data_IF_540124112753
#
_entry.id   IF_540124112753
#
_cell.length_a   1.000
_cell.length_b   1.000
_cell.length_c   1.000
_cell.angle_alpha   90.00
_cell.angle_beta   90.00
_cell.angle_gamma   90.00
#
_symmetry.space_group_name_H-M   'P 1'
#
loop_
_entity.id
_entity.type
_entity.pdbx_description
1 polymer ?
#
# COMPACT_ATOMS: atom_id res chain seq x y z
N UNK A 1 42.95 -35.29 29.91
CA UNK A 1 42.63 -35.24 28.87
C UNK A 1 41.82 -34.31 28.45
N UNK A 2 42.54 -33.19 27.93
CA UNK A 2 42.47 -31.68 27.41
C UNK A 2 41.92 -32.04 26.09
N UNK A 3 40.12 -31.66 25.65
CA UNK A 3 39.59 -31.75 24.44
C UNK A 3 40.38 -30.35 23.78
N UNK A 4 41.22 -30.28 23.41
CA UNK A 4 41.35 -29.25 22.30
C UNK A 4 40.19 -28.56 21.30
N UNK A 5 39.57 -27.63 21.61
CA UNK A 5 38.93 -26.79 20.55
C UNK A 5 39.22 -26.87 19.19
N UNK A 6 38.83 -27.58 18.75
CA UNK A 6 39.16 -27.29 16.83
C UNK A 6 38.82 -26.43 16.32
N UNK A 7 39.79 -25.14 16.84
CA UNK A 7 39.10 -23.91 16.06
C UNK A 7 39.47 -23.92 14.47
N UNK A 8 38.30 -23.90 13.20
CA UNK A 8 38.45 -24.01 11.87
C UNK A 8 38.31 -22.65 12.04
N UNK A 9 39.04 -21.99 11.13
CA UNK A 9 38.76 -20.38 11.01
C UNK A 9 37.93 -20.56 9.75
N UNK A 10 36.91 -19.74 10.18
CA UNK A 10 35.72 -19.50 9.15
C UNK A 10 36.16 -18.09 8.93
N UNK A 11 35.94 -17.70 7.24
CA UNK A 11 35.80 -16.30 6.78
C UNK A 11 34.56 -16.15 5.89
N UNK A 12 33.59 -15.46 5.97
CA UNK A 12 32.62 -15.44 5.49
C UNK A 12 32.23 -13.15 4.75
N UNK A 13 32.13 -13.62 3.87
CA UNK A 13 32.14 -12.18 2.89
C UNK A 13 30.70 -11.89 1.70
N UNK A 14 29.97 -11.14 1.74
CA UNK A 14 29.57 -10.52 0.36
C UNK A 14 30.04 -9.88 -0.94
N UNK A 15 30.13 -10.40 -1.77
CA UNK A 15 30.53 -9.51 -3.09
C UNK A 15 29.20 -9.38 -3.83
N UNK A 16 29.36 -8.25 -4.05
CA UNK A 16 29.07 -7.55 -5.74
C UNK A 16 29.26 -7.75 -6.78
N UNK A 17 28.37 -8.45 -7.65
CA UNK A 17 28.93 -8.26 -9.04
C UNK A 17 27.76 -8.44 -9.97
N UNK A 18 28.13 -7.35 -11.04
CA UNK A 18 26.93 -7.33 -11.98
C UNK A 18 25.71 -7.62 -11.86
N UNK A 19 25.07 -6.49 -10.79
CA UNK A 19 23.63 -6.76 -10.37
C UNK A 19 23.82 -7.60 -9.11
N UNK A 20 24.66 -9.01 -8.88
CA UNK A 20 24.09 -9.54 -8.19
C UNK A 20 24.51 -9.57 -6.91
N UNK A 21 24.68 -10.79 -6.07
CA UNK A 21 24.79 -10.43 -4.77
C UNK A 21 25.29 -12.21 -4.09
N UNK A 22 26.76 -12.17 -4.07
CA UNK A 22 26.92 -13.64 -3.55
C UNK A 22 27.73 -13.63 -2.14
N UNK A 23 27.37 -14.77 -1.36
CA UNK A 23 27.66 -15.37 -0.71
C UNK A 23 28.84 -15.69 -0.64
N UNK A 24 29.60 -15.47 -0.08
CA UNK A 24 31.55 -16.56 -0.35
C UNK A 24 31.50 -16.88 0.98
N UNK A 25 31.53 -18.03 1.44
CA UNK A 25 32.17 -18.55 2.61
C UNK A 25 33.55 -19.51 2.32
N UNK A 26 34.69 -19.24 3.31
CA UNK A 26 35.72 -19.86 3.26
C UNK A 26 35.88 -20.67 4.49
N UNK A 27 36.35 -21.69 4.14
CA UNK A 27 36.67 -22.68 5.80
C UNK A 27 38.17 -23.24 5.25
N UNK A 28 38.49 -22.80 6.25
CA UNK A 28 40.29 -23.41 6.29
C UNK A 28 40.21 -24.90 7.23
N UNK A 29 40.62 -25.71 7.12
CA UNK A 29 41.25 -27.01 7.86
C UNK A 29 42.71 -26.79 8.47
N UNK A 30 42.53 -27.94 9.55
CA UNK A 30 43.64 -28.22 10.23
C UNK A 30 45.11 -28.35 9.24
N UNK A 31 44.53 -29.02 8.16
CA UNK A 31 45.82 -30.03 7.15
C UNK A 31 45.70 -28.66 6.39
N UNK A 32 45.49 -27.45 6.21
CA UNK A 32 45.56 -26.53 5.50
C UNK A 32 44.87 -26.79 4.31
N UNK A 33 43.92 -27.69 3.87
CA UNK A 33 42.85 -27.97 2.95
C UNK A 33 41.48 -26.56 3.43
N UNK A 34 41.19 -26.70 2.34
CA UNK A 34 40.08 -25.25 2.44
C UNK A 34 38.86 -25.49 1.71
N UNK A 35 38.29 -25.17 2.16
CA UNK A 35 36.84 -25.63 1.33
C UNK A 35 35.95 -23.76 1.03
N UNK A 36 35.68 -23.50 -0.55
CA UNK A 36 34.88 -22.06 -0.90
C UNK A 36 33.55 -22.95 -1.32
N UNK A 37 32.66 -22.40 -0.28
CA UNK A 37 30.95 -22.38 -0.71
C UNK A 37 30.40 -20.96 -1.96
N UNK A 38 29.65 -20.55 -2.89
CA UNK A 38 29.79 -19.28 -3.15
C UNK A 38 28.26 -19.71 -3.95
N UNK A 39 27.07 -19.00 -3.05
CA UNK A 39 25.58 -18.95 -3.39
C UNK A 39 25.24 -17.53 -3.98
N UNK A 40 24.22 -17.43 -4.33
CA UNK A 40 23.75 -16.48 -4.91
C UNK A 40 22.69 -16.35 -4.02
N UNK A 41 22.92 -15.23 -3.49
CA UNK A 41 21.85 -14.41 -2.66
C UNK A 41 21.03 -13.51 -2.94
N UNK A 42 21.29 -12.83 -4.21
CA UNK A 42 20.47 -11.66 -4.60
C UNK A 42 18.81 -11.40 -3.92
N UNK A 43 18.53 -12.68 -3.95
CA UNK A 43 16.90 -12.48 -3.74
C UNK A 43 16.96 -12.41 -2.17
N UNK A 44 17.31 -12.42 -1.56
CA UNK A 44 17.44 -12.79 -0.06
C UNK A 44 17.70 -11.70 0.19
N UNK A 45 18.81 -10.70 -0.14
CA UNK A 45 19.24 -9.39 0.38
C UNK A 45 18.59 -8.34 0.14
N UNK A 46 17.98 -8.72 -1.39
CA UNK A 46 16.87 -7.83 -1.68
C UNK A 46 15.67 -8.06 -0.93
N UNK A 47 14.96 -8.75 -1.03
CA UNK A 47 13.77 -8.92 0.13
C UNK A 47 14.37 -8.55 1.87
N UNK A 48 15.34 -9.13 2.38
CA UNK A 48 15.85 -8.56 3.40
C UNK A 48 16.05 -6.51 3.43
N UNK A 49 16.30 -6.18 2.02
CA UNK A 49 16.88 -4.45 2.11
C UNK A 49 15.26 -4.06 2.33
N UNK A 50 14.63 -5.13 1.57
CA UNK A 50 12.69 -3.95 1.09
C UNK A 50 12.35 -4.25 2.64
N UNK A 51 12.27 -5.02 3.55
CA UNK A 51 11.84 -5.91 4.54
C UNK A 51 12.33 -3.97 5.75
N UNK A 52 13.72 -4.18 5.60
CA UNK A 52 14.03 -3.19 6.63
C UNK A 52 13.67 -1.88 6.11
N UNK A 53 13.88 -1.64 4.50
CA UNK A 53 13.17 0.15 4.77
C UNK A 53 11.73 0.09 4.33
N UNK A 54 11.44 -1.16 4.74
CA UNK A 54 10.09 -1.35 5.21
C UNK A 54 9.18 -0.94 6.31
N UNK A 55 10.48 -1.18 7.66
CA UNK A 55 10.01 -1.05 8.95
C UNK A 55 11.17 0.12 8.99
N UNK A 56 11.72 0.99 8.38
CA UNK A 56 12.44 2.53 8.65
C UNK A 56 10.95 3.16 8.74
N UNK A 57 10.41 3.10 6.80
CA UNK A 57 9.27 3.83 6.62
C UNK A 57 7.59 4.06 7.62
N UNK A 58 7.49 2.57 8.07
CA UNK A 58 6.75 2.50 9.00
C UNK A 58 6.76 3.56 10.64
N UNK A 59 8.38 3.39 11.20
CA UNK A 59 8.51 3.94 12.26
C UNK A 59 8.75 5.65 12.01
N UNK A 60 8.69 5.70 10.51
CA UNK A 60 8.96 7.09 10.20
C UNK A 60 7.50 7.77 10.08
N UNK A 61 6.38 7.18 10.01
CA UNK A 61 5.53 7.48 9.47
C UNK A 61 4.32 7.74 10.63
N UNK A 62 4.56 6.27 11.78
CA UNK A 62 4.18 6.22 13.19
C UNK A 62 4.84 7.49 13.20
N UNK A 63 5.99 8.17 13.88
CA UNK A 63 6.23 9.04 14.30
C UNK A 63 5.84 10.13 14.31
N UNK A 64 5.37 10.54 12.97
CA UNK A 64 5.14 11.95 12.56
C UNK A 64 3.65 12.46 13.37
N UNK A 65 2.88 11.52 13.11
CA UNK A 65 1.28 12.25 13.90
C UNK A 65 1.15 12.13 15.00
N UNK A 66 1.86 11.17 16.59
CA UNK A 66 2.72 10.49 17.32
C UNK A 66 3.32 12.13 17.89
N UNK A 67 4.01 12.70 17.31
CA UNK A 67 4.69 13.90 17.58
C UNK A 67 3.75 15.14 17.96
N UNK A 68 2.88 15.21 16.67
CA UNK A 68 1.84 16.26 16.57
C UNK A 68 1.12 16.15 17.37
N UNK A 69 0.28 15.17 17.50
CA UNK A 69 -0.85 15.19 19.06
C UNK A 69 0.04 15.32 20.26
N UNK A 70 1.39 15.05 20.51
CA UNK A 70 2.07 15.26 21.56
C UNK A 70 1.99 16.85 21.31
N UNK A 71 2.33 17.33 20.82
CA UNK A 71 2.61 19.04 20.54
C UNK A 71 1.75 19.58 20.91
N UNK A 72 0.16 18.94 20.12
CA UNK A 72 -0.86 19.84 20.57
C UNK A 72 -1.71 19.92 21.93
N UNK A 73 -1.16 18.16 22.43
CA UNK A 73 -1.89 18.19 23.81
C UNK A 73 -0.90 18.98 24.80
N UNK A 74 0.55 19.00 24.61
CA UNK A 74 1.38 19.28 25.55
C UNK A 74 1.50 21.67 25.70
N UNK A 75 0.92 21.85 24.51
CA UNK A 75 0.27 23.23 24.36
C UNK A 75 -0.27 23.75 24.91
N UNK A 76 -2.30 22.88 25.11
CA UNK A 76 -3.31 22.82 25.68
C UNK A 76 -2.62 22.90 27.40
N UNK A 77 -1.97 21.93 27.65
CA UNK A 77 -1.34 21.26 29.10
C UNK A 77 -0.52 22.56 29.90
N UNK A 78 0.21 23.20 28.53
CA UNK A 78 0.83 24.10 29.20
C UNK A 78 0.78 25.88 29.45
N UNK A 79 -0.74 26.04 28.75
CA UNK A 79 -0.90 26.91 28.33
C UNK A 79 -2.32 27.49 29.35
N UNK A 80 -2.51 27.64 30.61
CA UNK A 80 -3.45 27.82 31.55
C UNK A 80 -4.47 29.10 31.10
N UNK A 81 -4.45 29.84 29.69
CA UNK A 81 -4.98 30.89 29.09
C UNK A 81 -5.06 30.83 27.86
N UNK A 82 -5.23 29.39 27.60
CA UNK A 82 -5.46 29.36 25.78
C UNK A 82 -6.83 29.92 25.26
N UNK A 83 -7.20 30.49 23.96
CA UNK A 83 -8.67 30.86 24.06
C UNK A 83 -9.25 29.15 23.73
N UNK A 84 -10.48 29.10 24.22
CA UNK A 84 -11.14 28.25 23.69
C UNK A 84 -11.43 27.79 22.20
N UNK A 85 -11.64 28.56 21.52
CA UNK A 85 -11.49 28.58 19.51
C UNK A 85 -10.36 27.75 19.33
N UNK A 86 -8.94 28.61 20.05
CA UNK A 86 -7.97 27.78 19.72
C UNK A 86 -7.63 25.83 20.52
N UNK A 87 -8.19 26.19 21.48
CA UNK A 87 -7.64 24.95 22.15
C UNK A 87 -8.55 23.82 21.11
N UNK A 88 -9.67 24.13 21.14
CA UNK A 88 -10.96 23.35 19.74
C UNK A 88 -10.21 22.97 18.98
N UNK A 89 -9.09 24.19 17.69
CA UNK A 89 -8.91 23.56 16.93
C UNK A 89 -7.54 22.58 17.21
N UNK A 90 -7.13 22.60 18.36
CA UNK A 90 -5.64 21.46 18.85
C UNK A 90 -6.75 20.39 18.46
N UNK A 91 -7.47 20.25 19.59
CA UNK A 91 -8.65 18.89 19.62
C UNK A 91 -8.74 18.11 18.69
N UNK A 92 -9.32 19.11 18.03
CA UNK A 92 -9.56 18.62 16.66
C UNK A 92 -8.09 18.23 15.55
N UNK A 93 -7.09 18.89 15.49
CA UNK A 93 -5.87 18.37 14.71
C UNK A 93 -5.48 16.82 15.87
N UNK A 94 -5.80 16.92 16.69
CA UNK A 94 -5.14 16.01 17.49
C UNK A 94 -5.95 14.56 17.16
N UNK A 95 -7.19 14.90 17.19
CA UNK A 95 -8.40 13.77 16.72
C UNK A 95 -7.65 12.93 15.12
N UNK A 96 -8.08 14.06 14.00
CA UNK A 96 -7.76 14.03 12.90
C UNK A 96 -6.43 13.61 12.79
N UNK A 97 -5.09 13.45 13.66
CA UNK A 97 -3.96 12.70 13.71
C UNK A 97 -4.24 11.27 14.20
N UNK A 98 -4.45 11.41 15.49
CA UNK A 98 -5.20 9.49 15.76
C UNK A 98 -5.88 8.70 14.59
N UNK A 99 -6.98 9.61 13.88
CA UNK A 99 -7.80 8.74 12.77
C UNK A 99 -6.35 8.44 11.94
N UNK A 100 -5.42 9.23 11.34
CA UNK A 100 -4.72 8.56 10.14
C UNK A 100 -3.75 7.74 10.99
N UNK A 101 -3.78 7.47 11.96
CA UNK A 101 -2.55 6.46 12.72
C UNK A 101 -3.22 5.45 12.60
N UNK A 102 -5.00 5.19 13.06
CA UNK A 102 -5.86 3.93 12.87
C UNK A 102 -5.86 3.90 11.41
N UNK A 103 -5.36 4.04 10.32
CA UNK A 103 -5.73 4.14 9.30
C UNK A 103 -4.49 3.38 8.82
N UNK A 104 -3.36 4.43 9.22
CA UNK A 104 -1.94 3.69 9.12
C UNK A 104 -2.12 2.23 9.44
N UNK A 105 -2.20 2.19 10.53
CA UNK A 105 -2.13 0.85 11.49
C UNK A 105 -3.21 -0.23 10.68
N UNK A 106 -4.06 -0.04 10.31
CA UNK A 106 -4.71 -0.81 9.36
C UNK A 106 -4.21 -1.20 8.21
N UNK A 107 -3.97 -0.31 7.41
CA UNK A 107 -3.00 -0.73 5.88
C UNK A 107 -1.79 -1.80 6.64
N UNK A 108 -1.22 -1.16 7.50
CA UNK A 108 0.10 -1.93 7.51
C UNK A 108 -0.18 -3.56 7.48
N UNK A 109 -1.38 -3.60 8.63
CA UNK A 109 -1.93 -4.80 9.04
C UNK A 109 -2.30 -5.96 7.94
N UNK A 110 -3.04 -5.11 7.02
CA UNK A 110 -3.54 -5.21 5.60
C UNK A 110 -2.62 -6.35 4.97
N UNK A 111 -1.28 -5.53 4.77
CA UNK A 111 -0.30 -5.64 4.24
C UNK A 111 1.13 -6.56 4.64
N UNK A 112 0.78 -6.81 6.01
CA UNK A 112 1.35 -7.84 6.14
C UNK A 112 0.98 -8.93 6.43
N UNK A 113 -0.87 -9.46 6.70
CA UNK A 113 -1.46 -10.29 6.17
C UNK A 113 -0.75 -10.89 5.05
N UNK A 114 -1.39 -9.94 3.76
CA UNK A 114 -0.72 -10.72 2.36
C UNK A 114 0.39 -10.79 2.34
N UNK A 115 1.55 -10.37 3.10
CA UNK A 115 3.03 -11.00 2.93
C UNK A 115 3.56 -13.01 3.85
N UNK A 116 2.42 -12.58 4.54
CA UNK A 116 2.46 -14.12 5.91
C UNK A 116 2.04 -15.25 5.63
N UNK A 117 0.39 -15.35 4.19
CA UNK A 117 0.09 -16.78 4.81
C UNK A 117 -0.85 -16.80 3.77
N UNK A 118 -1.17 -17.85 3.89
CA UNK A 118 -2.29 -17.80 2.20
C UNK A 118 -3.69 -17.13 2.65
N UNK A 119 -3.71 -15.77 2.79
CA UNK A 119 -4.93 -15.01 2.91
C UNK A 119 -5.77 -15.57 1.89
N UNK A 120 -5.82 -16.72 1.35
CA UNK A 120 -7.17 -17.34 -0.16
C UNK A 120 -7.60 -18.18 0.36
N UNK A 121 -7.70 -18.28 2.17
CA UNK A 121 -8.15 -19.67 2.51
C UNK A 121 -9.73 -19.28 2.80
N UNK A 122 -10.13 -18.21 2.56
CA UNK A 122 -11.90 -17.74 3.25
C UNK A 122 -12.10 -17.19 1.60
N UNK A 123 -12.30 -18.10 0.58
CA UNK A 123 -12.98 -17.30 -1.11
C UNK A 123 -14.43 -17.73 -0.60
N UNK A 124 -15.09 -16.56 -1.08
CA UNK A 124 -16.42 -16.71 -1.01
C UNK A 124 -16.96 -16.08 -3.06
N UNK A 125 -17.96 -16.21 -2.96
CA UNK A 125 -18.35 -16.01 -4.27
C UNK A 125 -18.88 -14.08 -3.93
N UNK A 126 -18.24 -13.32 -4.20
CA UNK A 126 -19.02 -11.51 -3.79
C UNK A 126 -19.19 -10.91 -4.71
N UNK A 127 -20.76 -10.50 -5.10
CA UNK A 127 -20.89 -9.46 -5.83
C UNK A 127 -20.54 -8.52 -6.01
N UNK A 128 -19.48 -7.82 -6.87
CA UNK A 128 -18.48 -7.17 -7.06
C UNK A 128 -19.82 -5.53 -6.76
N UNK A 129 -20.75 -5.15 -7.47
CA UNK A 129 -21.48 -4.83 -8.25
C UNK A 129 -22.18 -4.44 -6.91
N UNK A 130 -22.78 -5.27 -6.13
CA UNK A 130 -23.26 -5.44 -4.92
C UNK A 130 -22.41 -4.08 -3.95
N UNK A 131 -21.04 -4.63 -3.26
CA UNK A 131 -19.95 -4.19 -2.89
C UNK A 131 -19.57 -2.91 -3.42
N UNK A 132 -19.49 -2.51 -4.75
CA UNK A 132 -19.31 -1.02 -5.12
C UNK A 132 -19.84 -0.22 -4.13
N UNK A 133 -21.59 -0.37 -5.09
CA UNK A 133 -22.73 0.23 -4.42
C UNK A 133 -22.83 0.89 -3.05
N UNK A 134 -22.42 -0.09 -1.77
CA UNK A 134 -22.25 -0.25 -0.50
C UNK A 134 -20.92 0.70 -0.58
N UNK A 135 -19.77 0.78 -1.25
CA UNK A 135 -18.87 1.74 -0.76
C UNK A 135 -19.28 3.27 -0.99
N UNK A 136 -19.39 3.32 -2.56
CA UNK A 136 -19.95 4.36 -2.89
C UNK A 136 -21.00 5.08 -1.77
N UNK A 137 -21.43 4.82 -1.02
CA UNK A 137 -22.62 4.85 -0.17
C UNK A 137 -22.49 5.26 0.92
N UNK A 138 -20.98 4.16 1.35
CA UNK A 138 -20.55 5.39 2.56
C UNK A 138 -19.31 6.37 2.79
N UNK A 139 -19.17 6.42 1.46
CA UNK A 139 -18.30 7.77 1.22
C UNK A 139 -19.13 8.83 0.82
N UNK A 140 -20.25 8.79 0.40
CA UNK A 140 -20.90 9.91 -0.29
C UNK A 140 -20.90 11.04 -0.13
N UNK A 141 -20.95 11.63 1.82
CA UNK A 141 -20.69 13.21 2.31
C UNK A 141 -19.41 13.22 1.51
N UNK A 142 -18.28 12.77 1.42
CA UNK A 142 -16.79 12.90 0.63
C UNK A 142 -17.16 13.52 -0.87
N UNK A 143 -18.14 12.50 -1.61
CA UNK A 143 -18.68 12.67 -3.05
C UNK A 143 -18.89 13.85 -3.05
N UNK A 144 -20.02 14.28 -2.06
CA UNK A 144 -20.73 15.77 -2.54
C UNK A 144 -20.21 16.96 -1.95
N UNK A 145 -19.24 16.75 -0.79
CA UNK A 145 -18.54 17.71 0.03
C UNK A 145 -17.74 18.56 -1.73
N UNK A 146 -16.83 17.44 -2.39
CA UNK A 146 -16.17 17.67 -4.10
C UNK A 146 -16.80 17.77 -5.00
N UNK A 147 -18.31 17.75 -4.83
CA UNK A 147 -19.21 17.58 -6.29
C UNK A 147 -18.52 16.79 -7.55
N UNK A 148 -18.31 15.30 -6.74
CA UNK A 148 -17.89 14.20 -7.35
C UNK A 148 -18.87 13.78 -7.91
N UNK A 149 -19.22 13.19 -9.65
CA UNK A 149 -19.97 12.65 -10.30
C UNK A 149 -19.72 11.23 -10.41
N UNK A 150 -20.70 10.58 -9.65
CA UNK A 150 -19.97 8.96 -10.04
C UNK A 150 -20.75 8.32 -10.98
N UNK A 151 -20.29 8.01 -12.00
CA UNK A 151 -20.36 6.87 -13.15
C UNK A 151 -20.33 4.87 -12.62
N UNK A 152 -21.23 4.34 -12.07
CA UNK A 152 -20.64 3.12 -12.10
C UNK A 152 -21.74 2.49 -12.99
N UNK A 153 -21.02 1.82 -13.34
CA UNK A 153 -21.73 0.82 -14.79
C UNK A 153 -21.15 -0.61 -14.79
N UNK A 154 -20.88 -0.93 -13.71
CA UNK A 154 -20.89 -2.45 -13.75
C UNK A 154 -22.04 -3.52 -13.80
N UNK A 155 -22.31 -4.28 -14.44
CA UNK A 155 -23.59 -5.36 -14.60
C UNK A 155 -23.84 -5.43 -13.09
N UNK A 156 -25.20 -5.71 -12.96
CA UNK A 156 -25.51 -6.15 -11.71
C UNK A 156 -25.43 -7.25 -10.99
N UNK A 157 -25.11 -8.28 -11.60
CA UNK A 157 -24.78 -9.74 -11.67
C UNK A 157 -23.17 -10.41 -11.77
N UNK A 158 -22.15 -9.57 -11.73
CA UNK A 158 -20.74 -9.34 -11.74
C UNK A 158 -20.49 -10.17 -10.25
N UNK A 159 -19.75 -11.30 -10.26
CA UNK A 159 -19.54 -12.29 -9.32
C UNK A 159 -18.42 -12.80 -9.41
N UNK A 160 -17.21 -12.41 -8.24
CA UNK A 160 -15.92 -12.99 -8.14
C UNK A 160 -15.35 -13.98 -6.77
N UNK A 161 -15.03 -14.98 -6.97
CA UNK A 161 -14.38 -15.58 -6.10
C UNK A 161 -13.51 -14.92 -5.27
N UNK A 162 -13.34 -15.00 -4.44
CA UNK A 162 -12.15 -14.22 -3.63
C UNK A 162 -12.17 -13.61 -1.93
N UNK A 163 -11.20 -13.71 -1.59
CA UNK A 163 -11.32 -12.84 -0.06
C UNK A 163 -12.40 -11.20 -0.10
N UNK A 164 -13.26 -11.22 0.42
CA UNK A 164 -14.30 -10.34 0.39
C UNK A 164 -13.39 -9.18 0.91
N UNK A 165 -13.03 -9.34 1.85
CA UNK A 165 -11.93 -7.88 2.60
C UNK A 165 -10.85 -6.97 1.63
N UNK A 166 -10.23 -8.20 0.78
CA UNK A 166 -9.21 -8.05 -0.10
C UNK A 166 -9.90 -7.40 -1.00
N UNK A 167 -11.13 -7.96 -2.03
CA UNK A 167 -11.76 -7.08 -2.62
C UNK A 167 -12.70 -6.26 -2.72
N UNK A 168 -12.79 -5.82 -1.13
CA UNK A 168 -13.40 -4.10 -0.86
C UNK A 168 -12.28 -3.69 -0.69
N UNK A 169 -11.24 -3.84 -0.40
CA UNK A 169 -9.77 -2.89 -0.16
C UNK A 169 -9.51 -2.69 -1.54
N UNK A 170 -9.62 -3.40 -2.99
CA UNK A 170 -9.28 -2.55 -3.82
C UNK A 170 -10.12 -1.60 -4.25
N UNK A 171 -11.17 -2.26 -4.44
CA UNK A 171 -12.08 -0.69 -4.72
C UNK A 171 -12.73 0.98 -3.59
N UNK A 172 -12.23 0.27 -2.42
CA UNK A 172 -12.46 1.18 -1.52
C UNK A 172 -11.24 2.19 -1.78
N UNK A 173 -10.08 1.60 -1.66
CA UNK A 173 -8.25 2.73 -1.89
C UNK A 173 -8.48 3.46 -3.15
N UNK A 174 -8.73 2.59 -3.87
CA UNK A 174 -9.14 3.31 -5.65
C UNK A 174 -10.08 4.24 -5.39
N UNK A 175 -11.33 4.44 -4.98
CA UNK A 175 -12.31 5.45 -4.40
C UNK A 175 -12.25 6.69 -3.74
N UNK A 176 -11.44 6.04 -2.95
CA UNK A 176 -10.79 7.35 -1.67
C UNK A 176 -9.63 8.37 -2.14
N UNK A 177 -8.46 7.15 -2.55
CA UNK A 177 -7.63 8.06 -3.85
C UNK A 177 -8.31 8.77 -4.66
N UNK A 178 -9.39 8.39 -5.55
CA UNK A 178 -10.31 9.41 -6.61
C UNK A 178 -10.47 10.85 -5.49
N UNK A 179 -11.43 10.60 -4.68
CA UNK A 179 -11.78 11.44 -3.74
C UNK A 179 -10.72 12.55 -3.28
N UNK A 180 -9.31 11.33 -2.62
CA UNK A 180 -8.22 12.79 -2.19
C UNK A 180 -7.58 13.43 -3.24
N UNK A 181 -7.38 12.88 -4.48
CA UNK A 181 -6.23 13.56 -5.46
C UNK A 181 -6.90 14.21 -6.89
N UNK A 182 -7.97 13.49 -7.20
CA UNK A 182 -8.57 13.78 -8.67
C UNK A 182 -9.04 15.43 -8.52
N UNK A 183 -9.46 16.07 -7.05
CA UNK A 183 -9.61 17.54 -7.60
C UNK A 183 -11.63 17.69 -7.24
N UNK A 184 -12.05 18.68 -7.73
CA UNK A 184 -13.54 18.83 -6.94
C UNK A 184 -14.32 18.84 -8.45
N UNK A 185 -15.57 18.52 -8.82
CA UNK A 185 -16.24 18.70 -9.89
C UNK A 185 -15.86 17.73 -10.62
N UNK A 186 -14.97 16.73 -10.65
CA UNK A 186 -14.57 15.29 -11.33
C UNK A 186 -15.42 14.13 -11.47
N UNK A 187 -15.75 13.46 -12.00
CA UNK A 187 -16.49 12.30 -12.64
C UNK A 187 -15.06 10.92 -12.33
N UNK A 188 -15.85 10.36 -11.55
CA UNK A 188 -15.05 8.85 -11.28
C UNK A 188 -16.00 7.87 -12.08
N UNK A 189 -14.97 7.09 -12.69
CA UNK A 189 -16.57 6.17 -13.78
C UNK A 189 -15.22 5.05 -13.73
N UNK A 190 -16.62 3.49 -13.23
CA UNK A 190 -16.07 2.30 -13.11
C UNK A 190 -16.92 1.62 -13.68
N UNK A 191 -16.11 0.26 -14.76
CA UNK A 191 -16.65 -0.46 -15.53
C UNK A 191 -16.07 -1.46 -15.54
N UNK A 192 -16.70 -2.66 -16.04
CA UNK A 192 -16.17 -3.91 -16.58
C UNK A 192 -16.16 -4.05 -18.11
N UNK A 193 -15.35 -3.48 -18.56
CA UNK A 193 -15.35 -3.32 -20.39
C UNK A 193 -15.12 -4.60 -21.15
N UNK A 194 -14.31 -5.71 -20.39
CA UNK A 194 -14.26 -6.77 -21.28
C UNK A 194 -14.48 -7.76 -20.26
N UNK A 195 -15.24 -9.27 -20.63
CA UNK A 195 -14.93 -10.70 -19.85
C UNK A 195 -14.39 -11.25 -20.87
N UNK A 196 -13.36 -12.85 -20.14
CA UNK A 196 -13.18 -13.59 -21.41
C UNK A 196 -13.85 -15.03 -20.02
N UNK A 197 -13.47 -16.43 -20.88
CA UNK A 197 -13.95 -17.16 -19.97
C UNK A 197 -13.32 -17.52 -18.45
N UNK A 198 -12.14 -16.36 -18.08
CA UNK A 198 -11.29 -16.86 -16.82
C UNK A 198 -11.45 -15.55 -16.00
N UNK A 199 -11.56 -14.28 -16.65
CA UNK A 199 -11.38 -13.32 -15.90
C UNK A 199 -12.26 -12.02 -16.42
N UNK A 200 -12.87 -10.89 -15.39
CA UNK A 200 -12.81 -9.83 -15.39
C UNK A 200 -11.71 -8.28 -15.86
N UNK A 201 -12.39 -7.48 -16.77
CA UNK A 201 -11.40 -6.70 -16.89
C UNK A 201 -11.96 -5.36 -16.80
N UNK A 202 -11.17 -4.98 -15.31
CA UNK A 202 -11.77 -3.37 -15.13
C UNK A 202 -11.14 -2.21 -15.42
N UNK A 203 -12.08 -1.07 -15.29
CA UNK A 203 -11.26 0.37 -15.62
C UNK A 203 -11.95 1.18 -14.40
N UNK A 204 -11.22 1.55 -13.59
CA UNK A 204 -11.42 2.66 -12.65
C UNK A 204 -10.64 4.14 -12.71
N UNK A 205 -11.88 4.89 -13.27
CA UNK A 205 -11.56 6.19 -13.97
C UNK A 205 -11.56 7.36 -13.07
N UNK A 206 -10.57 8.09 -13.13
CA UNK A 206 -11.20 9.82 -13.16
C UNK A 206 -11.03 10.67 -14.33
N UNK A 207 -11.86 11.86 -13.88
CA UNK A 207 -11.46 13.17 -15.01
C UNK A 207 -10.73 14.43 -14.47
N UNK A 208 -9.77 13.55 -13.05
CA UNK A 208 -8.93 14.78 -12.45
C UNK A 208 -7.78 14.96 -13.19
N UNK A 209 -6.61 15.26 -12.70
CA UNK A 209 -5.59 16.45 -12.77
C UNK A 209 -4.65 15.36 -13.37
N UNK A 210 -4.68 13.81 -13.02
CA UNK A 210 -3.79 12.50 -13.30
C UNK A 210 -2.37 13.00 -12.44
N UNK A 211 -1.48 12.06 -13.31
CA UNK A 211 -0.19 12.23 -12.58
C UNK A 211 0.93 12.55 -13.14
N UNK A 212 2.06 12.81 -13.33
CA UNK A 212 3.07 12.96 -14.44
C UNK A 212 3.89 11.84 -14.64
N UNK A 213 4.11 11.55 -15.89
CA UNK A 213 4.75 9.61 -16.33
C UNK A 213 5.32 9.68 -16.08
N UNK A 214 6.48 10.13 -15.38
CA UNK A 214 7.64 9.79 -14.41
C UNK A 214 7.01 8.75 -12.86
N UNK A 215 5.84 8.50 -12.74
CA UNK A 215 5.71 8.35 -11.35
C UNK A 215 4.81 7.25 -11.62
N UNK A 216 3.54 6.70 -13.03
CA UNK A 216 3.11 5.95 -12.77
C UNK A 216 3.70 4.83 -12.42
N UNK A 217 4.28 4.29 -13.09
CA UNK A 217 5.25 2.84 -12.99
C UNK A 217 5.35 2.90 -11.31
N UNK A 218 5.81 3.99 -10.39
CA UNK A 218 5.78 3.73 -9.26
C UNK A 218 4.46 4.05 -8.21
N UNK A 219 3.28 4.68 -8.35
CA UNK A 219 2.28 4.65 -7.73
C UNK A 219 1.69 3.22 -7.10
N UNK A 220 2.20 2.23 -7.03
CA UNK A 220 2.01 0.70 -6.42
C UNK A 220 2.84 0.55 -5.30
N UNK A 221 4.14 1.45 -5.41
CA UNK A 221 5.28 1.62 -4.63
C UNK A 221 4.85 1.88 -3.01
N UNK A 222 5.14 1.02 -2.08
CA UNK A 222 5.11 1.26 -0.74
C UNK A 222 5.15 2.28 -0.11
N UNK A 223 4.46 3.47 0.26
CA UNK A 223 5.05 4.64 1.00
C UNK A 223 4.92 6.03 0.10
N UNK A 224 5.37 5.18 -1.32
CA UNK A 224 5.50 6.13 -2.40
C UNK A 224 4.13 7.60 -2.17
N UNK A 225 4.29 8.65 -2.64
CA UNK A 225 3.77 9.79 -2.77
C UNK A 225 4.14 10.43 -4.10
N UNK A 226 3.69 11.43 -4.91
CA UNK A 226 4.13 12.17 -6.32
C UNK A 226 4.48 13.89 -5.40
N UNK A 227 3.28 13.74 -4.59
CA UNK A 227 3.78 15.07 -3.61
C UNK A 227 3.64 14.75 -2.23
N UNK A 228 4.55 14.68 -1.36
CA UNK A 228 4.87 14.61 -0.01
C UNK A 228 3.56 15.50 0.93
N UNK A 229 3.89 16.49 0.34
CA UNK A 229 3.30 17.67 1.31
C UNK A 229 1.89 17.77 1.52
N UNK A 230 1.37 17.99 -0.02
CA UNK A 230 -0.16 17.77 -0.32
C UNK A 230 -0.72 16.59 0.31
N UNK A 231 0.04 15.38 -0.08
CA UNK A 231 -0.47 13.80 0.43
C UNK A 231 -0.97 13.75 2.18
N UNK A 232 0.22 14.56 2.67
CA UNK A 232 0.09 14.17 3.87
C UNK A 232 -0.76 15.23 4.57
N UNK A 233 -1.60 16.41 4.38
CA UNK A 233 -2.26 17.21 4.71
C UNK A 233 -4.00 16.42 4.34
N UNK A 234 -3.88 15.62 3.03
CA UNK A 234 -5.13 15.05 2.66
C UNK A 234 -5.26 13.31 3.32
N UNK A 235 -4.35 13.37 4.19
CA UNK A 235 -4.62 12.04 5.41
C UNK A 235 -4.25 10.83 4.94
N UNK A 236 -3.49 11.05 3.52
CA UNK A 236 -3.34 9.36 2.53
C UNK A 236 -1.85 8.91 3.45
N UNK A 237 -1.72 7.53 3.64
CA UNK A 237 -0.68 6.51 4.09
C UNK A 237 0.52 6.23 3.08
N UNK A 238 -0.14 6.40 1.94
CA UNK A 238 0.79 6.02 0.71
C UNK A 238 0.87 4.55 0.40
N UNK A 239 0.20 3.75 1.12
CA UNK A 239 -0.35 2.28 1.19
C UNK A 239 -1.73 1.83 0.57
N UNK A 240 -2.24 2.64 0.36
CA UNK A 240 -3.54 2.23 -0.27
C UNK A 240 -3.64 1.76 -1.38
N UNK A 241 -2.72 2.33 -2.54
CA UNK A 241 -2.50 1.94 -4.05
C UNK A 241 -1.67 0.28 -3.73
N UNK A 242 -0.64 0.05 -3.14
CA UNK A 242 0.31 -1.06 -2.88
C UNK A 242 -0.30 -2.42 -2.31
N UNK A 243 -2.20 -2.05 -1.09
CA UNK A 243 -2.54 -2.93 -1.27
C UNK A 243 -3.26 -3.55 -2.10
N UNK A 244 -3.50 -2.10 -3.24
CA UNK A 244 -4.43 -2.37 -4.43
C UNK A 244 -3.86 -3.52 -4.92
N UNK A 245 -2.69 -3.18 -5.36
CA UNK A 245 -1.66 -3.96 -6.14
C UNK A 245 -1.48 -5.85 -5.99
N UNK A 246 -1.35 -5.64 -4.41
CA UNK A 246 -0.76 -7.00 -3.65
C UNK A 246 -2.45 -8.26 -3.98
N UNK A 247 -3.80 -7.21 -3.54
CA UNK A 247 -4.99 -7.86 -3.72
C UNK A 247 -5.45 -8.81 -5.24
N UNK A 248 -5.66 -7.23 -6.06
CA UNK A 248 -5.48 -8.05 -7.29
C UNK A 248 -4.61 -9.13 -7.77
N UNK A 249 -3.24 -8.93 -7.04
CA UNK A 249 -2.24 -10.28 -7.58
C UNK A 249 -2.86 -11.25 -6.71
N UNK A 250 -2.90 -11.30 -5.55
CA UNK A 250 -3.55 -12.40 -4.86
C UNK A 250 -4.71 -13.15 -5.65
N UNK A 251 -5.33 -12.22 -6.09
CA UNK A 251 -6.53 -12.61 -7.09
C UNK A 251 -6.67 -13.44 -8.54
N UNK A 252 -5.30 -13.78 -8.68
CA UNK A 252 -4.16 -13.94 -9.86
C UNK A 252 -4.71 -13.23 -11.19
N UNK A 253 -5.17 -11.33 -10.73
CA UNK A 253 -5.12 -10.38 -11.60
C UNK A 253 -4.31 -9.96 -12.04
N UNK A 254 -3.90 -8.80 -12.73
CA UNK A 254 -2.82 -7.97 -13.16
C UNK A 254 -3.63 -6.67 -12.94
N UNK A 255 -2.63 -5.40 -12.54
CA UNK A 255 -2.61 -3.90 -12.66
C UNK A 255 -2.05 -3.06 -13.24
N UNK A 256 -2.12 -2.42 -13.83
CA UNK A 256 -1.36 -1.37 -14.33
C UNK A 256 -2.15 0.37 -14.34
N UNK A 257 -1.69 1.48 -14.22
CA UNK A 257 -2.13 2.77 -13.77
C UNK A 257 -1.44 3.91 -15.71
N UNK A 258 -2.37 4.57 -16.00
CA UNK A 258 -2.19 5.38 -17.39
C UNK A 258 -3.02 6.57 -17.12
N UNK A 259 -2.41 8.08 -17.41
CA UNK A 259 -3.34 9.24 -17.46
C UNK A 259 -4.11 8.56 -18.79
N UNK A 260 -5.18 9.56 -18.59
CA UNK A 260 -6.95 8.91 -19.69
C UNK A 260 -6.30 10.38 -20.54
N UNK A 261 -6.52 10.23 -21.90
CA UNK A 261 -6.01 11.60 -23.06
C UNK A 261 -6.95 12.59 -22.66
N UNK A 262 -7.97 12.25 -21.76
CA UNK A 262 -9.26 13.78 -21.59
C UNK A 262 -9.07 14.17 -20.29
N UNK A 263 -7.87 13.79 -19.28
CA UNK A 263 -7.55 14.31 -18.03
C UNK A 263 -7.73 13.42 -17.15
N UNK A 264 -7.41 12.68 -16.13
CA UNK A 264 -7.22 12.14 -14.94
C UNK A 264 -6.75 11.03 -15.07
N UNK A 265 -6.96 10.44 -14.32
CA UNK A 265 -6.23 8.73 -13.84
C UNK A 265 -6.92 7.46 -14.24
N UNK A 266 -6.35 6.78 -14.56
CA UNK A 266 -7.30 5.34 -14.78
C UNK A 266 -6.59 3.90 -14.37
N UNK A 267 -6.80 3.17 -13.87
CA UNK A 267 -6.23 1.99 -13.45
C UNK A 267 -7.04 1.29 -14.12
N UNK A 268 -6.99 0.54 -14.70
CA UNK A 268 -6.89 -0.90 -15.30
C UNK A 268 -6.32 -2.09 -14.73
N UNK A 269 -7.39 -3.40 -14.43
CA UNK A 269 -6.92 -4.49 -13.81
C UNK A 269 -7.50 -5.45 -13.83
N UNK A 270 -7.49 -6.52 -13.85
CA UNK A 270 -8.27 -7.88 -13.85
C UNK A 270 -8.15 -8.44 -12.33
N UNK A 271 -9.49 -9.20 -13.13
CA UNK A 271 -9.66 -10.29 -11.50
C UNK A 271 -10.39 -12.09 -12.13
N UNK A 272 -9.25 -12.73 -11.16
CA UNK A 272 -9.87 -14.24 -11.57
C UNK A 272 -11.58 -14.17 -11.48
N UNK A 273 -11.85 -14.96 -12.62
CA UNK A 273 -13.83 -15.28 -12.15
C UNK A 273 -13.93 -16.08 -10.66
N UNK A 274 -13.42 -17.57 -11.35
CA UNK A 274 -13.09 -18.53 -10.29
C UNK A 274 -11.48 -19.12 -9.71
#
# INVERSE_FOLDING_TARGET
EEQGSKEEKRIALHISKDGRIFAVECIVFQDRSFEISINDVTQEEEQARLKRQLTQNIAHELKTPVSSIQGYLETILNSPQIPPETMHTFLERSYAQSNRLTHLLRDISTLTRMDEAPVMQEREAVNISTMVKGIFSEVAMGIEERQITVENLLPDNLVVEGNSSLLYSIFRNLTDNAIAYAGTGVTIRLTCFREDDTKYYFSFSDTGVGVPPEHLNRLFERFYRVDKGRSRKMGGTGLGLAIVKNAVLLHGGTIFAKNNPKGGLEFVFTLKKQ
#
